data_IF_097575143052
#
_entry.id   IF_097575143052
#
_cell.length_a   1.000
_cell.length_b   1.000
_cell.length_c   1.000
_cell.angle_alpha   90.00
_cell.angle_beta   90.00
_cell.angle_gamma   90.00
#
_symmetry.space_group_name_H-M   'P 1'
#
loop_
_entity.id
_entity.type
_entity.pdbx_description
1 polymer ?
#
# COMPACT_ATOMS: atom_id res chain seq x y z
N UNK A 1 -7.12 12.64 12.30
CA UNK A 1 -6.30 11.51 12.96
C UNK A 1 -6.31 11.10 14.48
N UNK A 2 -7.09 11.57 15.27
CA UNK A 2 -7.39 10.90 16.60
C UNK A 2 -8.48 10.45 16.28
N UNK A 3 -9.39 10.34 15.78
CA UNK A 3 -10.96 9.84 15.82
C UNK A 3 -10.64 8.07 15.22
N UNK A 4 -9.77 8.05 13.96
CA UNK A 4 -9.47 6.79 13.46
C UNK A 4 -8.70 5.68 14.61
N UNK A 5 -7.23 6.80 15.16
CA UNK A 5 -6.79 6.05 16.31
C UNK A 5 -7.66 5.45 17.07
N UNK A 6 -8.71 5.74 17.70
CA UNK A 6 -9.77 5.47 18.72
C UNK A 6 -10.55 4.58 17.90
N UNK A 7 -10.64 4.22 16.77
CA UNK A 7 -11.59 3.23 15.77
C UNK A 7 -10.68 1.62 16.15
N UNK A 8 -9.16 1.98 15.82
CA UNK A 8 -8.50 1.00 15.70
C UNK A 8 -8.30 0.01 17.24
N UNK A 9 -8.41 1.06 18.29
CA UNK A 9 -8.33 0.63 19.35
C UNK A 9 -9.55 -0.05 19.44
N UNK A 10 -10.20 0.41 19.58
CA UNK A 10 -11.83 -0.22 19.89
C UNK A 10 -12.40 -1.38 19.47
N UNK A 11 -11.74 -1.49 17.95
CA UNK A 11 -11.67 -2.75 17.03
C UNK A 11 -11.05 -4.00 17.88
N UNK A 12 -9.57 -3.44 18.29
CA UNK A 12 -8.57 -4.44 19.21
C UNK A 12 -9.45 -5.19 20.04
N UNK A 13 -9.88 -4.09 21.06
CA UNK A 13 -10.35 -4.58 22.45
C UNK A 13 -12.08 -5.50 22.05
N UNK A 14 -12.55 -4.97 20.89
CA UNK A 14 -13.74 -5.88 20.68
C UNK A 14 -13.49 -7.12 20.42
N UNK A 15 -12.60 -7.60 19.63
CA UNK A 15 -12.34 -8.83 19.10
C UNK A 15 -11.66 -9.35 19.96
N UNK A 16 -10.64 -8.98 20.97
CA UNK A 16 -9.96 -9.34 22.15
C UNK A 16 -10.95 -9.77 23.50
N UNK A 17 -11.89 -8.96 23.72
CA UNK A 17 -13.30 -9.48 24.70
C UNK A 17 -13.97 -10.89 23.55
N UNK A 18 -13.87 -10.97 22.66
CA UNK A 18 -15.00 -11.88 21.96
C UNK A 18 -13.88 -13.22 22.04
N UNK A 19 -13.21 -13.19 21.96
CA UNK A 19 -12.07 -14.43 22.43
C UNK A 19 -11.74 -14.97 23.73
N UNK A 20 -11.73 -13.81 24.68
CA UNK A 20 -11.53 -13.71 26.01
C UNK A 20 -12.66 -14.74 26.25
N UNK A 21 -14.13 -14.02 25.98
CA UNK A 21 -15.32 -14.32 26.26
C UNK A 21 -15.47 -16.18 25.94
N UNK A 22 -14.87 -16.51 25.11
CA UNK A 22 -14.75 -18.32 24.91
C UNK A 22 -13.48 -19.01 25.66
N UNK A 23 -12.44 -18.05 26.75
CA UNK A 23 -11.16 -18.55 26.87
C UNK A 23 -9.79 -18.94 26.19
N UNK A 24 -10.21 -17.83 24.98
CA UNK A 24 -9.25 -18.14 24.02
C UNK A 24 -7.71 -16.53 24.31
N UNK A 25 -6.53 -16.75 24.94
CA UNK A 25 -5.93 -15.38 25.20
C UNK A 25 -5.05 -15.64 23.68
N UNK A 26 -5.08 -13.92 23.06
CA UNK A 26 -4.67 -13.62 21.61
C UNK A 26 -3.51 -12.69 22.00
N UNK A 27 -2.61 -12.62 21.69
CA UNK A 27 -1.48 -11.54 22.13
C UNK A 27 -2.33 -10.39 21.21
N UNK A 28 -2.11 -9.11 21.70
CA UNK A 28 -2.85 -7.97 20.60
C UNK A 28 -2.14 -7.65 19.32
N UNK A 29 -0.68 -8.00 19.28
CA UNK A 29 -0.28 -7.54 17.77
C UNK A 29 -0.46 -8.65 16.72
N UNK A 30 -1.40 -9.55 16.91
CA UNK A 30 -1.97 -10.29 16.03
C UNK A 30 -3.05 -9.74 15.38
N UNK A 31 -3.87 -9.28 16.28
CA UNK A 31 -5.05 -8.76 16.28
C UNK A 31 -5.09 -7.04 15.16
N UNK A 32 -3.83 -6.12 15.49
CA UNK A 32 -3.36 -4.72 15.48
C UNK A 32 -3.11 -5.31 13.87
N UNK A 33 -2.58 -6.00 13.27
CA UNK A 33 -2.00 -6.44 12.01
C UNK A 33 -3.17 -6.15 11.27
N UNK A 34 -3.71 -7.02 11.42
CA UNK A 34 -5.10 -7.48 10.48
C UNK A 34 -5.75 -6.07 10.86
N UNK A 35 -6.13 -5.24 11.64
CA UNK A 35 -6.98 -4.24 11.67
C UNK A 35 -5.71 -3.05 10.96
N UNK A 36 -4.64 -3.20 11.54
CA UNK A 36 -3.84 -1.99 10.13
C UNK A 36 -4.15 -2.27 8.59
N UNK A 37 -4.11 -3.58 8.26
CA UNK A 37 -4.66 -3.56 6.71
C UNK A 37 -5.49 -3.12 6.93
N UNK A 38 -6.86 -3.50 7.63
CA UNK A 38 -8.31 -3.20 7.10
C UNK A 38 -8.23 -1.41 7.15
N UNK A 39 -7.68 -0.64 7.31
CA UNK A 39 -7.24 0.85 7.69
C UNK A 39 -5.91 1.41 7.11
N UNK A 40 -5.38 0.92 6.65
CA UNK A 40 -4.21 1.17 5.17
C UNK A 40 -4.78 2.08 4.39
N UNK A 41 -5.65 1.91 3.72
CA UNK A 41 -6.58 2.38 2.40
C UNK A 41 -6.99 3.56 2.48
N UNK A 42 -6.96 4.89 1.79
CA UNK A 42 -7.73 5.90 1.80
C UNK A 42 -8.34 6.01 0.43
N UNK A 43 -9.65 6.66 0.65
CA UNK A 43 -10.64 7.65 -1.38
C UNK A 43 -9.99 8.57 -1.33
N UNK A 44 -9.76 9.06 -2.19
CA UNK A 44 -9.61 10.33 -2.91
C UNK A 44 -10.99 11.04 -2.93
N UNK A 45 -11.38 12.36 -2.65
CA UNK A 45 -12.57 12.89 -2.41
C UNK A 45 -12.10 14.39 -3.96
N UNK A 46 -10.88 14.83 -3.69
CA UNK A 46 -10.83 15.52 -4.64
C UNK A 46 -9.23 15.68 -5.14
N UNK A 47 -8.93 15.72 -6.61
CA UNK A 47 -7.76 15.34 -7.00
C UNK A 47 -6.54 16.55 -6.96
N UNK A 48 -7.53 17.52 -6.70
CA UNK A 48 -6.49 18.72 -6.77
C UNK A 48 -5.84 18.98 -8.08
N UNK A 49 -4.45 19.28 -8.09
CA UNK A 49 -3.83 19.46 -9.28
C UNK A 49 -2.67 18.28 -10.00
N UNK A 50 -3.70 17.05 -9.09
CA UNK A 50 -2.78 15.76 -9.29
C UNK A 50 -3.26 14.99 -10.20
N UNK A 51 -2.42 14.08 -10.57
CA UNK A 51 -3.39 13.18 -11.99
C UNK A 51 -4.54 12.03 -11.33
N UNK A 52 -4.82 12.57 -9.71
CA UNK A 52 -5.84 11.24 -9.22
C UNK A 52 -7.33 11.66 -9.13
N UNK A 53 -7.73 10.78 -9.43
CA UNK A 53 -9.14 10.48 -10.00
C UNK A 53 -10.55 10.33 -8.43
N UNK A 54 -11.12 11.61 -8.44
CA UNK A 54 -12.07 11.54 -7.39
C UNK A 54 -12.57 9.69 -7.36
N UNK A 55 -13.09 9.06 -6.07
CA UNK A 55 -13.22 7.72 -5.78
C UNK A 55 -12.07 6.87 -5.88
N UNK A 56 -10.79 7.38 -6.55
CA UNK A 56 -9.53 6.27 -6.44
C UNK A 56 -9.30 5.78 -4.55
N UNK A 57 -9.27 4.76 -4.80
CA UNK A 57 -8.25 4.16 -3.40
C UNK A 57 -6.92 3.61 -3.50
N UNK A 58 -5.82 4.18 -2.61
CA UNK A 58 -5.03 4.26 -2.34
C UNK A 58 -4.35 3.93 -1.14
N UNK A 59 -3.11 3.44 -0.88
CA UNK A 59 -2.85 3.11 0.31
C UNK A 59 -2.26 4.86 0.75
N UNK A 60 -2.42 4.68 2.23
CA UNK A 60 -2.00 6.04 2.76
C UNK A 60 -0.80 6.58 2.70
N UNK A 61 0.08 5.38 2.61
CA UNK A 61 2.02 6.18 2.46
C UNK A 61 1.70 6.76 0.83
N UNK A 62 1.69 6.17 -0.11
CA UNK A 62 0.96 6.50 -1.30
C UNK A 62 0.58 8.41 -1.31
N UNK A 63 -0.64 8.05 -0.62
CA UNK A 63 -1.39 9.48 -0.89
C UNK A 63 -0.52 10.95 -0.02
N UNK A 64 0.50 10.45 1.04
CA UNK A 64 1.14 11.24 1.43
C UNK A 64 2.10 11.39 0.91
N UNK A 65 2.81 10.88 0.17
CA UNK A 65 4.05 10.98 -0.64
C UNK A 65 3.63 11.68 -1.95
N UNK A 66 2.46 11.89 -2.83
CA UNK A 66 1.91 12.23 -3.25
C UNK A 66 1.57 13.98 -2.67
N UNK A 67 1.17 14.08 -1.82
CA UNK A 67 0.40 14.95 -0.73
C UNK A 67 1.87 16.04 -0.91
N UNK A 68 2.82 15.19 -0.63
CA UNK A 68 4.06 15.93 -0.07
C UNK A 68 4.64 16.33 -1.31
N UNK A 69 4.61 15.65 -2.56
CA UNK A 69 5.09 15.99 -3.77
C UNK A 69 4.75 17.56 -4.03
N UNK A 70 3.34 17.70 -4.23
CA UNK A 70 2.01 18.49 -4.73
C UNK A 70 2.63 19.91 -3.88
N UNK A 71 2.60 19.57 -2.54
CA UNK A 71 3.30 20.41 -1.79
C UNK A 71 4.45 21.39 -2.09
N UNK A 72 5.23 20.68 -2.31
CA UNK A 72 6.90 20.72 -3.09
C UNK A 72 6.99 21.83 -3.80
N UNK A 73 5.84 21.26 -4.87
CA UNK A 73 5.88 21.98 -6.46
C UNK A 73 4.99 23.39 -6.42
N UNK A 74 4.22 23.23 -5.30
CA UNK A 74 3.35 24.63 -5.40
C UNK A 74 1.86 24.08 -5.44
N UNK A 75 1.51 23.14 -6.04
CA UNK A 75 0.30 22.66 -6.37
C UNK A 75 -0.55 22.43 -5.26
N UNK A 76 -2.11 22.32 -5.78
CA UNK A 76 -2.79 22.11 -4.74
C UNK A 76 -3.19 20.42 -4.64
N UNK A 77 -2.99 20.51 -2.70
CA UNK A 77 -2.73 18.79 -2.90
C UNK A 77 -4.22 18.28 -2.81
N UNK A 78 -4.17 16.13 -3.01
CA UNK A 78 -5.48 15.88 -3.86
C UNK A 78 -5.88 16.09 -2.15
N UNK A 79 -7.24 15.96 -1.82
CA UNK A 79 -8.26 15.66 -0.45
C UNK A 79 -8.71 14.17 -0.46
N UNK A 80 -8.13 13.18 0.68
CA UNK A 80 -8.32 12.32 0.78
C UNK A 80 -8.96 11.79 2.03
N UNK A 81 -9.64 10.67 2.21
CA UNK A 81 -10.46 10.55 4.17
C UNK A 81 -9.82 8.84 4.02
N UNK A 82 -9.26 8.45 5.38
CA UNK A 82 -8.87 7.14 5.81
C UNK A 82 -10.36 6.50 5.53
N UNK A 83 -10.19 4.77 5.09
CA UNK A 83 -11.35 3.98 5.06
C UNK A 83 -11.54 2.81 5.57
N UNK A 84 -12.64 2.50 6.14
CA UNK A 84 -12.39 0.70 6.43
C UNK A 84 -12.45 0.42 5.58
N UNK A 85 -12.27 -0.89 5.60
CA UNK A 85 -12.00 -1.62 4.42
C UNK A 85 -12.74 -3.57 5.34
N UNK A 86 -13.71 -3.45 4.91
CA UNK A 86 -13.83 -5.20 5.50
C UNK A 86 -12.51 -6.62 5.26
N UNK A 87 -12.51 -6.98 6.06
CA UNK A 87 -11.46 -8.08 5.94
C UNK A 87 -11.15 -8.75 4.71
N UNK A 88 -12.23 -9.32 4.08
CA UNK A 88 -12.08 -9.79 2.34
C UNK A 88 -11.67 -8.73 1.75
N UNK A 89 -12.57 -7.39 1.04
CA UNK A 89 -12.13 -6.22 0.76
C UNK A 89 -10.75 -5.82 1.01
N UNK A 90 -10.21 -6.20 2.19
CA UNK A 90 -8.90 -5.64 2.60
C UNK A 90 -7.69 -6.31 2.11
N UNK A 91 -8.02 -8.22 1.71
CA UNK A 91 -7.20 -8.77 1.35
C UNK A 91 -7.40 -8.71 -0.15
N UNK A 92 -8.10 -8.39 -0.76
CA UNK A 92 -8.59 -8.62 -2.31
C UNK A 92 -8.10 -7.02 -2.77
N UNK A 93 -7.78 -5.98 -2.43
CA UNK A 93 -7.49 -5.01 -2.64
C UNK A 93 -5.87 -4.45 -2.42
N UNK A 94 -5.25 -5.43 -2.20
CA UNK A 94 -2.96 -5.99 -1.93
C UNK A 94 -2.93 -5.56 -3.37
N UNK A 95 -1.41 -5.18 -2.68
CA UNK A 95 -1.04 -4.16 -4.20
C UNK A 95 -0.01 -5.28 -5.18
N UNK A 96 -0.11 -6.52 -4.55
CA UNK A 96 0.68 -7.67 -5.09
C UNK A 96 -1.15 -8.75 -5.42
N UNK A 97 -1.27 -8.92 -6.78
CA UNK A 97 -2.55 -9.20 -7.46
C UNK A 97 -2.42 -10.86 -7.31
N UNK A 98 -0.97 -11.26 -7.06
CA UNK A 98 -0.10 -12.69 -6.97
C UNK A 98 -1.02 -13.30 -5.70
N UNK A 99 -1.18 -12.29 -4.57
CA UNK A 99 -1.36 -12.56 -3.41
C UNK A 99 -3.03 -12.72 -3.20
N UNK A 100 -3.37 -11.34 -3.78
CA UNK A 100 -5.06 -11.41 -3.45
C UNK A 100 -5.61 -12.65 -4.97
N UNK A 101 -5.08 -13.01 -5.60
CA UNK A 101 -5.30 -14.62 -6.70
C UNK A 101 -5.36 -15.49 -6.06
N UNK A 102 -4.35 -15.88 -4.47
CA UNK A 102 -4.46 -17.29 -3.98
C UNK A 102 -5.22 -16.84 -2.99
N UNK A 103 -5.86 -16.01 -2.52
CA UNK A 103 -6.88 -15.82 -1.34
C UNK A 103 -8.22 -15.86 -1.61
N UNK A 104 -8.83 -15.54 -3.12
CA UNK A 104 -10.46 -15.51 -3.49
C UNK A 104 -10.47 -15.27 -4.66
N UNK A 105 -11.41 -16.05 -5.73
CA UNK A 105 -11.50 -14.63 -7.06
C UNK A 105 -10.39 -14.77 -7.82
N UNK A 106 -9.59 -16.19 -8.09
CA UNK A 106 -8.35 -16.10 -8.82
C UNK A 106 -8.37 -15.80 -10.36
N UNK A 107 -9.61 -16.34 -11.17
CA UNK A 107 -9.97 -15.99 -12.31
C UNK A 107 -9.97 -14.50 -12.23
N UNK A 108 -10.85 -14.04 -11.50
CA UNK A 108 -11.10 -12.93 -11.90
C UNK A 108 -9.95 -11.50 -11.81
N UNK A 109 -9.14 -12.01 -10.69
CA UNK A 109 -8.24 -11.03 -10.43
C UNK A 109 -6.95 -10.99 -11.00
N UNK A 110 -6.92 -12.75 -11.60
CA UNK A 110 -5.46 -12.74 -12.59
C UNK A 110 -6.22 -12.05 -14.13
N UNK A 111 -7.38 -12.08 -14.31
CA UNK A 111 -8.11 -11.39 -15.71
C UNK A 111 -8.02 -10.20 -15.48
N UNK A 112 -8.15 -8.86 -14.49
CA UNK A 112 -8.25 -8.07 -14.11
C UNK A 112 -6.46 -7.21 -14.35
N UNK A 113 -6.11 -8.14 -13.70
CA UNK A 113 -4.31 -8.04 -13.37
C UNK A 113 -3.75 -7.63 -14.82
N UNK A 114 -4.05 -8.56 -15.76
CA UNK A 114 -3.63 -9.16 -16.95
C UNK A 114 -4.15 -7.54 -18.23
N UNK A 115 -5.66 -7.44 -18.29
CA UNK A 115 -5.84 -6.48 -18.97
C UNK A 115 -5.56 -5.12 -18.23
N UNK A 116 -5.24 -4.64 -17.20
CA UNK A 116 -4.33 -3.90 -16.78
C UNK A 116 -3.03 -3.57 -16.96
N UNK A 117 -2.11 -5.11 -17.18
CA UNK A 117 -1.03 -4.78 -17.34
C UNK A 117 -0.21 -4.48 -15.97
N UNK A 118 -0.79 -5.06 -14.69
CA UNK A 118 -0.03 -4.80 -13.37
C UNK A 118 0.84 -5.64 -13.33
N UNK A 119 2.16 -4.94 -12.52
CA UNK A 119 3.28 -5.29 -11.73
C UNK A 119 3.42 -5.56 -10.47
N UNK A 120 3.46 -7.25 -10.24
CA UNK A 120 3.71 -7.36 -9.15
C UNK A 120 5.88 -7.54 -8.59
N UNK A 121 5.99 -6.32 -7.63
CA UNK A 121 7.29 -6.00 -7.26
C UNK A 121 7.54 -7.00 -6.03
N UNK A 122 7.10 -8.21 -6.04
CA UNK A 122 7.08 -9.29 -5.00
C UNK A 122 7.52 -8.52 -3.05
N UNK A 123 7.27 -7.86 -3.03
CA UNK A 123 7.54 -7.06 -1.67
C UNK A 123 6.77 -7.88 -0.40
N UNK A 124 5.95 -9.05 -0.34
CA UNK A 124 5.32 -9.30 0.68
C UNK A 124 5.94 -10.82 0.76
N UNK A 125 5.50 -11.61 1.87
CA UNK A 125 6.16 -12.78 1.82
C UNK A 125 5.29 -13.93 0.72
N UNK A 126 3.88 -13.71 0.77
CA UNK A 126 3.17 -14.71 0.38
C UNK A 126 3.69 -14.62 -1.49
N UNK A 127 3.86 -13.91 -1.90
CA UNK A 127 3.86 -13.94 -3.45
C UNK A 127 5.24 -14.79 -3.57
N UNK A 128 6.32 -14.30 -2.72
CA UNK A 128 7.67 -14.98 -2.73
C UNK A 128 7.98 -16.31 -2.89
N UNK A 129 6.45 -17.07 -1.84
CA UNK A 129 6.51 -18.07 -1.52
C UNK A 129 5.50 -19.19 -2.58
N UNK A 130 5.01 -18.54 -3.81
CA UNK A 130 4.04 -18.71 -4.45
C UNK A 130 4.85 -19.06 -5.35
N UNK A 131 6.16 -18.17 -6.13
CA UNK A 131 7.33 -18.28 -7.34
C UNK A 131 8.00 -18.59 -6.88
N UNK A 132 8.78 -19.60 -5.77
CA UNK A 132 9.64 -20.32 -5.15
C UNK A 132 11.27 -19.45 -5.05
N UNK A 133 10.87 -18.18 -4.20
CA UNK A 133 11.83 -17.48 -3.97
C UNK A 133 12.16 -17.09 -2.76
N UNK A 134 13.55 -16.65 -1.97
CA UNK A 134 13.73 -16.42 -0.67
C UNK A 134 12.25 -15.52 -0.55
N UNK A 135 11.97 -15.76 0.95
CA UNK A 135 11.10 -14.40 1.02
C UNK A 135 12.04 -13.40 2.02
N UNK A 136 11.57 -11.85 2.25
CA UNK A 136 12.12 -11.15 2.37
C UNK A 136 12.59 -10.70 4.05
N UNK A 137 13.36 -11.81 4.06
CA UNK A 137 13.00 -11.90 5.84
C UNK A 137 14.02 -13.11 6.04
N UNK A 138 15.26 -13.15 7.21
CA UNK A 138 15.86 -14.55 7.83
C UNK A 138 16.99 -14.13 6.64
N UNK A 139 17.37 -15.10 5.54
CA UNK A 139 18.49 -15.38 4.85
C UNK A 139 18.10 -14.62 3.83
N UNK A 140 17.02 -14.36 3.46
CA UNK A 140 16.76 -13.41 2.31
C UNK A 140 16.56 -12.37 2.27
N UNK A 141 16.91 -11.43 3.69
CA UNK A 141 16.63 -10.60 3.74
C UNK A 141 17.90 -9.36 2.80
N UNK A 142 18.88 -9.10 2.68
CA UNK A 142 19.99 -8.79 2.41
C UNK A 142 19.62 -9.01 1.16
N UNK A 143 19.07 -10.06 0.24
CA UNK A 143 18.91 -10.33 -0.84
C UNK A 143 17.76 -9.30 -1.83
N UNK A 144 16.70 -9.12 -0.82
CA UNK A 144 15.47 -8.47 -1.28
C UNK A 144 16.19 -6.82 -1.32
N UNK A 145 16.53 -6.56 -0.09
CA UNK A 145 17.60 -4.58 -0.37
C UNK A 145 18.11 -4.92 -1.61
N UNK A 146 18.74 -5.45 -2.07
CA UNK A 146 19.33 -5.46 -3.01
C UNK A 146 18.70 -4.96 -4.49
N UNK A 147 17.48 -6.09 -4.82
CA UNK A 147 16.06 -5.85 -5.40
C UNK A 147 15.59 -5.00 -5.12
N UNK A 148 15.46 -4.05 -4.31
CA UNK A 148 15.06 -2.95 -3.80
C UNK A 148 15.11 -1.75 -3.76
N UNK A 149 16.50 -1.79 -4.07
CA UNK A 149 17.62 -0.81 -4.15
C UNK A 149 17.62 -0.56 -5.99
N UNK A 150 17.55 -1.59 -7.10
CA UNK A 150 17.76 -1.58 -8.22
C UNK A 150 16.42 -1.35 -9.12
N UNK A 151 15.26 -1.37 -8.04
CA UNK A 151 13.87 -1.42 -8.91
C UNK A 151 13.59 0.23 -8.29
N UNK A 152 14.13 0.75 -7.16
CA UNK A 152 14.01 2.18 -6.93
C UNK A 152 14.68 2.81 -7.88
N UNK A 153 16.01 2.30 -8.73
CA UNK A 153 16.34 2.93 -9.14
C UNK A 153 15.83 2.48 -11.17
N UNK A 154 15.25 2.14 -11.03
CA UNK A 154 14.45 1.82 -11.87
C UNK A 154 13.26 2.44 -12.10
N UNK A 155 12.29 2.40 -10.89
CA UNK A 155 11.07 3.41 -10.88
C UNK A 155 11.57 4.53 -10.97
N UNK A 156 12.19 5.09 -10.58
CA UNK A 156 12.95 6.52 -10.53
C UNK A 156 13.16 7.06 -11.83
N UNK A 157 14.23 6.19 -12.54
CA UNK A 157 14.49 6.78 -13.95
C UNK A 157 13.22 6.50 -14.77
N UNK A 158 12.07 5.85 -14.65
CA UNK A 158 10.92 5.64 -15.61
C UNK A 158 10.06 7.07 -14.67
N UNK A 159 10.13 7.58 -13.58
CA UNK A 159 9.72 8.49 -13.10
C UNK A 159 10.56 9.60 -13.79
N UNK A 160 11.72 9.98 -13.53
CA UNK A 160 12.08 11.23 -14.13
C UNK A 160 12.01 11.60 -15.85
N UNK A 161 12.13 9.87 -16.58
CA UNK A 161 11.67 10.04 -18.25
C UNK A 161 10.26 10.58 -18.36
N UNK A 162 9.42 10.43 -17.64
CA UNK A 162 7.76 10.61 -17.67
C UNK A 162 7.99 11.87 -17.62
N UNK A 163 8.33 12.54 -15.85
CA UNK A 163 8.21 13.49 -15.45
C UNK A 163 9.43 14.86 -16.60
N UNK A 164 10.02 14.66 -17.68
CA UNK A 164 10.48 15.46 -18.41
C UNK A 164 9.75 15.75 -19.24
N UNK A 165 8.37 15.49 -19.66
CA UNK A 165 7.55 16.01 -20.54
C UNK A 165 6.57 16.48 -19.75
N UNK A 166 6.67 16.79 -18.47
CA UNK A 166 5.63 17.42 -17.49
C UNK A 166 6.53 18.70 -16.10
N UNK A 167 7.49 19.06 -16.24
CA UNK A 167 8.15 19.88 -15.50
C UNK A 167 8.78 19.62 -14.27
N UNK A 168 8.11 18.14 -13.97
CA UNK A 168 8.57 17.50 -12.28
C UNK A 168 10.68 17.59 -11.88
N UNK A 169 10.65 17.85 -13.10
CA UNK A 169 12.53 16.98 -13.07
C UNK A 169 13.10 17.97 -12.12
N UNK A 170 12.54 19.07 -11.38
CA UNK A 170 13.75 19.59 -10.57
C UNK A 170 13.12 19.39 -9.28
N UNK A 171 12.38 18.74 -8.89
CA UNK A 171 12.13 17.83 -7.82
C UNK A 171 12.70 16.86 -6.45
N UNK A 172 13.01 16.32 -8.39
CA UNK A 172 13.49 14.73 -8.03
C UNK A 172 15.52 15.17 -7.95
N UNK A 173 15.99 15.70 -8.58
CA UNK A 173 17.58 16.06 -8.25
C UNK A 173 17.21 17.26 -6.81
N UNK A 174 16.72 17.74 -6.40
CA UNK A 174 17.00 18.37 -5.20
C UNK A 174 16.55 17.20 -3.73
N UNK A 175 16.23 16.48 -3.97
CA UNK A 175 15.73 14.93 -2.87
C UNK A 175 16.96 14.24 -2.70
N UNK A 176 18.39 14.61 -4.02
CA UNK A 176 19.41 13.52 -3.72
C UNK A 176 20.49 14.19 -3.29
N UNK A 177 20.02 15.36 -3.33
CA UNK A 177 20.96 16.49 -2.27
C UNK A 177 20.48 16.69 -0.82
N UNK A 178 19.90 16.53 -0.15
CA UNK A 178 19.30 16.07 1.06
C UNK A 178 19.63 14.49 1.87
#
# INVERSE_FOLDING_TARGET
>A
KKSFKHLQLFLVNEVQRTYLSQGVQIADKHIEIIIKQMTCKVRVYSGGDTTLLPGEILEINQAELITKAALSAGEEPPGYKPMLLGLTKASLNSDSFISAASFQETTRVLTEAAIEGKKDWLNGLKENVIIGRLIPAGTGFNSFDNFKKIGNDETMNLLIKHSSEHGLKNYLLKSRLE
#
